data_IF_543707431710
#
_entry.id   IF_543707431710
#
_cell.length_a   1.000
_cell.length_b   1.000
_cell.length_c   1.000
_cell.angle_alpha   90.00
_cell.angle_beta   90.00
_cell.angle_gamma   90.00
#
_symmetry.space_group_name_H-M   'P 1'
#
loop_
_entity.id
_entity.type
_entity.pdbx_description
1 polymer ?
#
# COMPACT_ATOMS: atom_id res chain seq x y z
N UNK A 1 104.53 21.68 -71.34
CA UNK A 1 104.72 20.85 -69.89
C UNK A 1 103.71 20.56 -68.91
N UNK A 2 103.48 19.02 -68.97
CA UNK A 2 102.07 18.57 -68.21
C UNK A 2 102.38 18.15 -66.78
N UNK A 3 101.01 18.51 -65.90
CA UNK A 3 101.13 17.64 -64.93
C UNK A 3 99.81 17.25 -64.49
N UNK A 4 99.73 15.88 -64.21
CA UNK A 4 98.92 14.87 -64.39
C UNK A 4 98.54 15.40 -62.39
N UNK A 5 97.53 14.76 -61.26
CA UNK A 5 96.71 14.13 -61.78
C UNK A 5 96.29 13.76 -59.85
N UNK A 6 94.93 12.94 -59.88
CA UNK A 6 94.10 12.71 -58.56
C UNK A 6 92.82 13.53 -57.77
N UNK A 7 91.43 13.09 -58.34
CA UNK A 7 91.01 11.77 -58.28
C UNK A 7 90.39 11.82 -56.98
N UNK A 8 89.21 11.73 -56.55
CA UNK A 8 88.23 10.61 -55.52
C UNK A 8 87.38 12.07 -54.75
N UNK A 9 86.11 12.16 -55.31
CA UNK A 9 85.04 10.77 -54.74
C UNK A 9 84.69 11.40 -53.66
N UNK A 10 83.27 12.27 -53.60
CA UNK A 10 82.24 11.42 -52.93
C UNK A 10 81.06 12.52 -53.35
N UNK A 11 80.33 11.89 -54.34
CA UNK A 11 78.90 12.21 -54.87
C UNK A 11 78.18 11.52 -54.55
N UNK A 12 76.74 11.51 -54.12
CA UNK A 12 75.39 10.37 -53.64
C UNK A 12 75.95 10.11 -52.14
N UNK A 13 75.07 10.73 -51.22
CA UNK A 13 73.86 9.83 -51.20
C UNK A 13 72.63 10.86 -50.31
N UNK A 14 72.31 12.04 -51.12
CA UNK A 14 71.03 12.32 -49.89
C UNK A 14 69.75 12.61 -50.93
N UNK A 15 69.90 12.57 -52.15
CA UNK A 15 68.47 13.44 -53.37
C UNK A 15 67.38 12.47 -53.70
N UNK A 16 67.18 11.49 -52.75
CA UNK A 16 66.33 10.65 -53.18
C UNK A 16 64.93 9.79 -52.15
N UNK A 17 64.62 10.89 -51.01
CA UNK A 17 63.99 10.64 -49.87
C UNK A 17 62.85 11.52 -49.31
N UNK A 18 62.18 12.20 -50.59
CA UNK A 18 61.82 13.37 -50.35
C UNK A 18 60.29 12.91 -51.47
N UNK A 19 60.57 11.48 -52.89
CA UNK A 19 59.33 12.04 -53.67
C UNK A 19 58.44 10.84 -53.47
N UNK A 20 58.52 10.13 -52.09
CA UNK A 20 57.55 8.80 -51.69
C UNK A 20 55.87 9.57 -50.61
N UNK A 21 56.33 10.51 -50.37
CA UNK A 21 55.25 11.69 -48.93
C UNK A 21 53.79 12.39 -49.92
N UNK A 22 54.15 12.50 -51.31
CA UNK A 22 53.34 13.21 -51.91
C UNK A 22 52.04 12.20 -52.73
N UNK A 23 52.28 10.76 -52.40
CA UNK A 23 51.65 9.57 -53.07
C UNK A 23 50.75 9.42 -52.12
N UNK A 24 50.89 9.51 -50.90
CA UNK A 24 50.30 9.55 -49.62
C UNK A 24 49.11 10.02 -49.20
N UNK A 25 49.65 11.53 -49.91
CA UNK A 25 48.63 12.47 -49.21
C UNK A 25 47.73 12.74 -50.26
N UNK A 26 47.70 12.29 -51.30
CA UNK A 26 46.51 12.43 -52.03
C UNK A 26 45.88 11.05 -52.55
N UNK A 27 46.33 9.94 -52.07
CA UNK A 27 45.05 8.82 -51.73
C UNK A 27 44.86 8.28 -50.57
N UNK A 28 45.21 9.68 -49.59
CA UNK A 28 44.35 9.90 -48.29
C UNK A 28 42.85 11.13 -48.71
N UNK A 29 43.53 11.80 -49.69
CA UNK A 29 42.27 12.74 -49.98
C UNK A 29 41.58 12.06 -50.74
N UNK A 30 41.47 11.20 -51.40
CA UNK A 30 40.63 10.47 -52.13
C UNK A 30 40.11 9.25 -51.20
N UNK A 31 40.50 8.47 -50.70
CA UNK A 31 40.00 7.63 -49.29
C UNK A 31 38.78 9.04 -48.73
N UNK A 32 39.16 9.80 -47.72
CA UNK A 32 38.44 11.09 -47.28
C UNK A 32 37.44 11.48 -48.68
N UNK A 33 37.57 11.40 -49.49
CA UNK A 33 36.16 11.99 -50.49
C UNK A 33 35.09 10.50 -50.90
N UNK A 34 35.64 9.57 -50.50
CA UNK A 34 34.93 8.59 -50.85
C UNK A 34 33.93 7.96 -49.49
N UNK A 35 34.12 8.63 -48.14
CA UNK A 35 33.41 8.33 -47.19
C UNK A 35 31.71 8.60 -47.16
N UNK A 36 30.88 7.86 -47.29
CA UNK A 36 29.50 8.01 -47.77
C UNK A 36 28.92 8.30 -46.55
N UNK A 37 28.22 9.86 -46.69
CA UNK A 37 27.52 10.39 -45.60
C UNK A 37 26.59 9.78 -44.58
N UNK A 38 26.80 10.01 -43.78
CA UNK A 38 25.91 9.07 -42.73
C UNK A 38 24.64 9.18 -42.87
N UNK A 39 24.07 7.97 -42.87
CA UNK A 39 22.59 8.02 -43.21
C UNK A 39 22.20 9.04 -42.22
N UNK A 40 21.04 9.89 -43.16
CA UNK A 40 20.07 11.12 -42.33
C UNK A 40 19.53 10.46 -41.44
N UNK A 41 19.21 11.34 -40.34
CA UNK A 41 18.11 10.75 -39.39
C UNK A 41 16.23 11.01 -40.06
N UNK A 42 15.87 10.03 -39.74
CA UNK A 42 14.77 9.75 -39.90
C UNK A 42 13.85 10.46 -38.64
N UNK A 43 12.59 11.08 -38.98
CA UNK A 43 11.77 11.36 -38.02
C UNK A 43 10.28 10.42 -37.45
N UNK A 44 10.07 9.93 -36.65
CA UNK A 44 9.13 9.21 -36.06
C UNK A 44 7.94 10.15 -35.61
N UNK A 45 6.77 9.86 -35.83
CA UNK A 45 5.63 10.49 -35.67
C UNK A 45 4.48 9.68 -34.79
N UNK A 46 4.39 10.28 -33.59
CA UNK A 46 3.47 9.01 -32.57
C UNK A 46 2.01 9.61 -32.62
N UNK A 47 0.77 9.33 -33.09
CA UNK A 47 -0.11 10.16 -32.86
C UNK A 47 -1.16 9.26 -32.27
N UNK A 48 -1.66 9.90 -31.11
CA UNK A 48 -2.68 8.86 -30.25
C UNK A 48 -3.66 10.23 -29.83
N UNK A 49 -4.77 9.37 -29.66
CA UNK A 49 -6.14 10.21 -28.97
C UNK A 49 -6.00 10.36 -27.43
N UNK A 50 -5.16 9.55 -26.89
CA UNK A 50 -5.34 10.26 -25.19
C UNK A 50 -3.85 10.71 -24.97
N UNK A 51 -3.96 11.83 -24.63
CA UNK A 51 -3.29 12.88 -23.81
C UNK A 51 -2.36 12.04 -22.49
N UNK A 52 -1.53 12.40 -22.15
CA UNK A 52 -0.67 11.81 -21.11
C UNK A 52 0.06 10.55 -21.06
N UNK A 53 0.20 9.88 -22.18
CA UNK A 53 0.08 8.57 -22.10
C UNK A 53 2.13 8.59 -22.37
N UNK A 54 2.48 7.97 -21.66
CA UNK A 54 4.21 8.00 -21.70
C UNK A 54 4.42 6.72 -22.73
N UNK A 55 5.44 7.47 -23.54
CA UNK A 55 6.09 7.28 -24.89
C UNK A 55 7.49 6.85 -24.75
N UNK A 56 7.86 5.49 -25.12
CA UNK A 56 8.73 5.01 -24.42
C UNK A 56 9.74 4.33 -26.36
N UNK A 57 10.87 4.83 -26.42
CA UNK A 57 11.15 3.93 -27.86
C UNK A 57 12.66 3.32 -27.45
N UNK A 58 12.94 2.20 -28.09
CA UNK A 58 13.72 1.24 -27.64
C UNK A 58 14.38 1.22 -26.01
N UNK A 59 13.03 1.04 -24.86
CA UNK A 59 12.69 1.17 -24.09
C UNK A 59 12.96 2.29 -23.23
N UNK A 60 13.56 3.31 -24.03
CA UNK A 60 13.55 4.57 -23.28
C UNK A 60 12.54 5.53 -23.75
N UNK A 61 12.05 6.00 -22.11
CA UNK A 61 11.05 7.10 -21.78
C UNK A 61 11.80 8.25 -22.77
N UNK A 62 10.59 8.59 -24.22
CA UNK A 62 11.47 9.70 -24.27
C UNK A 62 10.27 10.93 -24.64
N UNK A 63 9.05 10.62 -23.96
CA UNK A 63 8.32 11.63 -22.95
C UNK A 63 6.67 11.47 -23.12
N UNK A 64 5.66 12.03 -23.35
CA UNK A 64 4.28 11.87 -22.85
C UNK A 64 3.09 12.51 -24.70
N UNK A 65 2.29 11.69 -24.70
CA UNK A 65 1.31 12.36 -25.71
C UNK A 65 0.50 13.38 -25.61
N UNK A 66 0.52 14.62 -26.37
CA UNK A 66 0.94 14.69 -27.40
C UNK A 66 2.50 14.85 -27.44
N UNK A 67 3.38 13.79 -28.35
CA UNK A 67 4.75 14.37 -28.67
C UNK A 67 5.21 15.15 -30.04
N UNK A 68 6.16 15.77 -29.77
CA UNK A 68 6.56 16.57 -30.68
C UNK A 68 7.49 15.55 -31.88
N UNK A 69 7.51 15.27 -32.65
CA UNK A 69 8.24 14.54 -33.78
C UNK A 69 9.81 13.98 -33.54
N UNK A 70 10.14 13.30 -32.97
CA UNK A 70 11.21 12.28 -33.06
C UNK A 70 12.33 12.16 -33.81
N UNK A 71 13.48 12.88 -34.04
CA UNK A 71 14.56 12.29 -34.30
C UNK A 71 15.39 11.10 -34.35
N UNK A 72 15.53 10.01 -35.02
CA UNK A 72 16.10 8.95 -34.81
C UNK A 72 16.68 8.58 -35.72
N UNK A 73 17.72 7.42 -35.87
CA UNK A 73 18.71 6.62 -36.59
C UNK A 73 18.37 6.16 -37.69
N UNK A 74 18.57 5.68 -38.86
CA UNK A 74 17.51 5.19 -39.67
C UNK A 74 17.49 3.14 -38.99
N UNK A 75 16.88 2.68 -39.23
CA UNK A 75 16.74 1.14 -38.41
C UNK A 75 15.41 1.03 -38.25
N UNK A 76 15.01 -0.44 -37.37
CA UNK A 76 14.23 -0.42 -36.88
C UNK A 76 14.26 -0.08 -35.02
N UNK A 77 12.72 0.09 -34.69
CA UNK A 77 12.96 1.02 -33.47
C UNK A 77 11.65 0.22 -33.05
N UNK A 78 11.52 -0.17 -31.36
CA UNK A 78 10.51 -0.72 -30.66
C UNK A 78 9.86 0.82 -30.00
N UNK A 79 8.22 0.71 -30.71
CA UNK A 79 7.77 1.60 -29.81
C UNK A 79 6.51 1.59 -28.86
N UNK A 80 6.79 1.68 -27.45
CA UNK A 80 5.85 0.92 -26.83
C UNK A 80 5.03 2.67 -25.87
N UNK A 81 3.55 2.58 -25.84
CA UNK A 81 2.72 3.81 -25.53
C UNK A 81 2.17 2.95 -24.51
N UNK A 82 1.88 3.60 -23.06
CA UNK A 82 1.43 3.24 -22.07
C UNK A 82 0.43 4.42 -20.88
N UNK A 83 -0.43 4.28 -20.66
CA UNK A 83 -1.20 4.91 -19.81
C UNK A 83 -2.21 3.78 -18.74
N UNK A 84 -1.57 4.16 -17.46
CA UNK A 84 -2.39 3.72 -16.32
C UNK A 84 -4.37 4.11 -16.62
N UNK A 85 -4.63 2.72 -16.09
CA UNK A 85 -6.33 2.61 -16.58
C UNK A 85 -6.04 2.62 -18.20
N UNK A 86 -5.33 2.37 -19.34
CA UNK A 86 -5.59 1.71 -20.40
C UNK A 86 -4.67 0.67 -20.80
N UNK A 87 -4.86 -0.20 -22.09
CA UNK A 87 -3.97 -1.10 -23.22
C UNK A 87 -2.77 -0.28 -23.20
N UNK A 88 -1.51 -1.45 -22.75
CA UNK A 88 -0.61 -1.46 -23.53
C UNK A 88 -0.88 -0.97 -25.17
N UNK A 89 -0.14 -0.41 -25.83
CA UNK A 89 0.20 -0.34 -27.22
C UNK A 89 2.13 -0.88 -27.67
N UNK A 90 2.21 -1.90 -28.37
CA UNK A 90 3.78 -2.09 -28.58
C UNK A 90 3.82 -2.27 -30.03
N UNK A 91 4.90 -2.06 -30.76
CA UNK A 91 4.91 -2.14 -32.15
C UNK A 91 6.40 -2.05 -32.56
N UNK A 92 6.75 -2.61 -33.41
CA UNK A 92 8.12 -2.24 -34.33
C UNK A 92 8.23 -1.61 -35.50
N UNK A 93 8.76 -0.27 -35.50
CA UNK A 93 8.58 0.70 -36.43
C UNK A 93 10.05 0.62 -37.54
N UNK A 94 10.16 0.76 -38.39
CA UNK A 94 11.19 0.56 -39.34
C UNK A 94 11.05 2.32 -39.85
N UNK A 95 12.18 3.02 -39.99
CA UNK A 95 12.67 4.56 -40.22
C UNK A 95 13.42 4.39 -41.28
N UNK A 96 12.92 4.87 -42.09
CA UNK A 96 14.02 4.99 -43.39
C UNK A 96 14.60 6.13 -42.93
N UNK A 97 16.32 5.99 -43.80
CA UNK A 97 16.97 7.20 -43.89
C UNK A 97 16.24 8.47 -44.32
N UNK A 98 15.98 9.49 -43.80
CA UNK A 98 15.65 11.18 -43.95
C UNK A 98 14.30 10.83 -44.47
N UNK A 99 13.79 9.44 -43.97
CA UNK A 99 12.16 9.22 -43.97
C UNK A 99 11.25 9.51 -42.97
N UNK A 100 9.99 9.71 -43.11
CA UNK A 100 9.21 10.05 -41.47
C UNK A 100 8.37 8.47 -41.47
N UNK A 101 8.16 8.28 -40.68
CA UNK A 101 7.18 6.60 -40.11
C UNK A 101 6.56 7.25 -39.03
N UNK A 102 5.14 7.06 -39.42
CA UNK A 102 3.86 7.52 -38.51
C UNK A 102 3.12 6.25 -37.98
N UNK A 103 3.25 6.63 -36.28
CA UNK A 103 2.40 5.02 -36.00
C UNK A 103 1.57 5.77 -35.23
N UNK A 104 0.35 5.22 -35.68
CA UNK A 104 -0.93 5.35 -35.06
C UNK A 104 -1.37 4.64 -33.60
N UNK A 105 -1.66 5.30 -33.19
CA UNK A 105 -1.69 4.37 -31.23
C UNK A 105 -2.93 4.48 -31.14
N UNK A 106 -3.87 3.49 -30.59
CA UNK A 106 -4.90 3.18 -30.65
C UNK A 106 -4.99 2.95 -29.11
N UNK A 107 -5.33 3.28 -27.60
CA UNK A 107 -5.25 3.13 -26.80
C UNK A 107 -6.67 2.76 -25.93
N UNK A 108 -7.40 1.68 -25.37
CA UNK A 108 -8.26 1.68 -24.94
C UNK A 108 -8.46 1.53 -23.64
N UNK A 109 -9.04 2.54 -22.97
CA UNK A 109 -9.76 2.66 -21.50
C UNK A 109 -10.10 1.34 -20.97
N UNK A 110 -9.83 0.63 -19.61
CA UNK A 110 -9.81 -0.33 -18.81
C UNK A 110 -10.70 -0.02 -17.81
N UNK A 111 -9.96 0.85 -16.86
CA UNK A 111 -10.27 1.44 -15.70
C UNK A 111 -10.25 2.63 -15.66
N UNK A 112 -10.93 3.44 -14.19
CA UNK A 112 -11.01 4.60 -14.09
C UNK A 112 -9.78 4.40 -13.05
N UNK A 113 -9.04 5.87 -13.43
CA UNK A 113 -7.66 6.11 -12.27
C UNK A 113 -8.24 6.80 -11.07
N UNK A 114 -8.57 6.38 -9.80
CA UNK A 114 -8.62 6.97 -8.45
C UNK A 114 -7.32 7.16 -7.96
N UNK A 115 -6.99 8.46 -7.42
CA UNK A 115 -6.09 9.03 -6.63
C UNK A 115 -7.24 9.35 -5.32
N UNK A 116 -6.28 8.44 -4.34
CA UNK A 116 -7.08 9.11 -2.46
C UNK A 116 -5.84 9.14 -2.01
N UNK A 117 -6.19 10.28 -1.42
CA UNK A 117 -5.50 11.09 -0.15
C UNK A 117 -6.56 11.26 0.73
N UNK A 118 -5.31 11.12 2.38
CA UNK A 118 -6.51 11.34 3.35
C UNK A 118 -5.75 12.19 4.32
N UNK A 119 -6.81 13.08 5.54
CA UNK A 119 -6.14 13.36 6.78
C UNK A 119 -6.52 12.94 7.87
N UNK A 120 -5.93 12.17 8.68
CA UNK A 120 -4.35 12.05 8.49
C UNK A 120 -3.80 11.19 7.38
N UNK A 121 -2.66 11.63 7.09
CA UNK A 121 -1.80 10.64 6.04
C UNK A 121 -1.71 9.04 6.81
N UNK A 122 -1.49 8.27 5.71
CA UNK A 122 -1.21 6.80 6.49
C UNK A 122 -2.70 6.05 6.66
N UNK A 123 -3.97 6.48 5.96
CA UNK A 123 -4.72 5.92 6.40
C UNK A 123 -4.64 4.81 5.13
N UNK A 124 -5.78 3.53 6.03
CA UNK A 124 -6.15 2.17 5.07
C UNK A 124 -7.04 2.57 4.38
N UNK A 125 -6.64 2.18 2.72
CA UNK A 125 -8.14 2.01 1.69
C UNK A 125 -8.30 1.08 1.68
N UNK A 126 -9.59 0.39 1.52
CA UNK A 126 -9.78 -0.73 1.24
C UNK A 126 -11.00 -0.44 0.02
N UNK A 127 -10.95 -1.06 -1.27
CA UNK A 127 -12.27 -1.41 -2.28
C UNK A 127 -12.61 -2.46 -1.80
N UNK A 128 -14.32 -2.33 -2.33
CA UNK A 128 -14.80 -3.82 -1.84
C UNK A 128 -14.81 -4.61 -1.07
N UNK A 129 -14.26 -4.09 0.23
CA UNK A 129 -13.92 -4.36 1.67
C UNK A 129 -12.57 -5.30 1.47
N UNK A 130 -11.54 -5.21 0.29
CA UNK A 130 -10.41 -5.76 0.24
C UNK A 130 -9.36 -4.50 -0.03
N UNK A 131 -8.25 -4.89 1.31
CA UNK A 131 -7.41 -4.11 1.11
C UNK A 131 -6.95 -3.54 0.56
N UNK A 132 -6.22 -2.19 -0.30
CA UNK A 132 -5.32 -2.13 -1.24
C UNK A 132 -4.06 -1.16 -0.80
N UNK A 133 -4.31 -0.86 0.17
CA UNK A 133 -2.77 -0.05 1.14
C UNK A 133 -3.01 1.40 1.54
N UNK A 134 -2.05 1.93 1.95
CA UNK A 134 -2.60 3.49 2.89
C UNK A 134 -2.75 4.74 1.91
N UNK A 135 -3.02 5.38 1.99
CA UNK A 135 -3.08 7.24 1.36
C UNK A 135 -1.61 7.62 2.16
N UNK A 136 -1.07 8.42 0.57
CA UNK A 136 -1.58 8.44 -0.40
C UNK A 136 -1.52 7.13 -1.80
N UNK A 137 -2.59 6.79 -1.89
CA UNK A 137 -2.60 5.80 -3.45
C UNK A 137 -3.41 6.06 -4.53
N UNK A 138 -2.84 5.49 -5.36
CA UNK A 138 -3.11 5.36 -7.17
C UNK A 138 -4.08 3.88 -7.15
N UNK A 139 -5.13 4.24 -7.63
CA UNK A 139 -6.19 2.68 -7.63
C UNK A 139 -6.21 2.62 -9.12
N UNK A 140 -6.41 1.67 -9.81
CA UNK A 140 -7.06 1.33 -11.23
C UNK A 140 -8.51 0.32 -10.57
N UNK A 141 -9.71 1.28 -11.04
CA UNK A 141 -11.05 0.73 -10.48
C UNK A 141 -11.62 0.34 -11.65
N UNK A 142 -12.08 -0.87 -12.19
CA UNK A 142 -12.67 -1.53 -13.40
C UNK A 142 -14.01 -0.49 -13.70
N UNK A 143 -14.80 -0.70 -14.89
CA UNK A 143 -16.26 -0.53 -14.98
C UNK A 143 -17.18 -0.22 -13.85
N UNK A 144 -18.27 0.27 -13.46
CA UNK A 144 -19.27 -0.82 -12.31
C UNK A 144 -18.99 0.49 -11.13
N UNK A 145 -19.50 -0.06 -10.03
CA UNK A 145 -20.14 0.42 -8.82
C UNK A 145 -18.75 -0.25 -7.72
N UNK A 146 -18.20 1.09 -7.07
CA UNK A 146 -17.14 0.13 -6.18
C UNK A 146 -17.42 0.66 -4.80
N UNK A 147 -17.19 0.31 -3.31
CA UNK A 147 -17.04 1.01 -2.26
C UNK A 147 -16.19 1.19 -1.94
N UNK A 148 -15.70 2.31 -1.92
CA UNK A 148 -13.75 3.15 -1.38
C UNK A 148 -14.54 3.27 0.44
N UNK A 149 -13.44 2.92 1.06
CA UNK A 149 -13.36 2.98 2.27
C UNK A 149 -12.16 3.63 2.83
N UNK A 150 -12.03 4.14 3.73
CA UNK A 150 -10.97 4.92 4.48
C UNK A 150 -10.99 4.72 5.85
N UNK A 151 -9.59 4.49 6.43
CA UNK A 151 -9.47 4.21 7.69
C UNK A 151 -8.58 4.06 8.08
N UNK A 152 -8.85 5.16 9.74
CA UNK A 152 -7.55 5.19 10.60
C UNK A 152 -7.55 4.82 12.32
N UNK A 153 -6.52 4.57 12.92
CA UNK A 153 -7.08 4.49 14.06
C UNK A 153 -7.41 5.89 14.88
N UNK A 154 -8.35 5.68 15.63
CA UNK A 154 -8.81 6.74 16.34
C UNK A 154 -9.79 7.69 15.52
N UNK A 155 -9.95 7.65 14.37
CA UNK A 155 -10.69 8.02 13.60
C UNK A 155 -11.82 7.32 13.11
N UNK A 156 -13.42 8.11 12.99
CA UNK A 156 -14.52 7.27 12.13
C UNK A 156 -14.03 7.07 10.81
N UNK A 157 -14.33 5.92 10.47
CA UNK A 157 -13.93 5.37 8.91
C UNK A 157 -14.98 5.74 8.31
N UNK A 158 -14.77 6.59 6.90
CA UNK A 158 -15.30 7.45 5.90
C UNK A 158 -15.54 6.16 4.72
N UNK A 159 -16.91 6.01 4.12
CA UNK A 159 -17.38 5.22 2.99
C UNK A 159 -18.15 5.57 2.25
N UNK A 160 -17.80 5.57 1.03
CA UNK A 160 -17.91 6.53 -0.35
C UNK A 160 -18.28 5.32 -1.57
N UNK A 161 -19.17 5.36 -2.16
CA UNK A 161 -19.62 4.43 -3.26
C UNK A 161 -19.15 5.55 -4.59
N UNK A 162 -18.31 4.99 -5.69
CA UNK A 162 -17.60 5.55 -6.94
C UNK A 162 -18.10 4.65 -7.82
N UNK A 163 -18.54 5.07 -9.42
CA UNK A 163 -19.03 4.75 -9.90
C UNK A 163 -18.00 4.97 -11.03
N UNK A 164 -17.16 3.54 -11.19
CA UNK A 164 -16.02 4.03 -11.81
C UNK A 164 -16.66 3.68 -13.47
N UNK A 165 -16.07 4.89 -14.38
CA UNK A 165 -16.13 4.95 -15.84
C UNK A 165 -14.57 5.17 -16.48
N UNK A 166 -14.36 4.12 -17.19
CA UNK A 166 -13.21 3.66 -17.92
C UNK A 166 -12.38 4.78 -18.43
N UNK A 167 -11.48 5.17 -18.03
CA UNK A 167 -10.24 6.77 -19.02
C UNK A 167 -11.12 7.70 -18.15
N UNK A 168 -11.73 7.87 -16.82
CA UNK A 168 -11.81 8.82 -16.01
C UNK A 168 -11.05 8.90 -14.84
N UNK A 169 -10.72 9.81 -14.83
CA UNK A 169 -9.41 10.65 -13.29
C UNK A 169 -9.91 10.95 -12.02
N UNK A 170 -9.96 10.51 -10.72
CA UNK A 170 -10.80 11.26 -10.05
C UNK A 170 -10.09 11.14 -8.86
N UNK A 171 -9.40 12.57 -8.22
CA UNK A 171 -8.87 12.63 -6.39
C UNK A 171 -10.26 12.75 -5.72
N UNK A 172 -9.89 12.31 -4.85
CA UNK A 172 -10.54 11.67 -3.59
C UNK A 172 -9.52 12.12 -2.39
N UNK A 173 -10.39 13.07 -2.06
CA UNK A 173 -9.35 14.15 -0.84
C UNK A 173 -10.26 13.39 0.78
N UNK A 174 -10.49 13.06 1.33
CA UNK A 174 -11.00 12.78 2.71
C UNK A 174 -10.24 13.34 3.76
N UNK A 175 -11.15 14.15 4.05
CA UNK A 175 -10.74 14.53 6.07
C UNK A 175 -11.64 13.20 6.80
N UNK A 176 -10.59 12.57 7.51
CA UNK A 176 -11.09 12.26 8.78
C UNK A 176 -11.54 12.60 10.13
N UNK A 177 -12.81 12.25 10.64
CA UNK A 177 -13.35 12.87 12.13
C UNK A 177 -12.84 12.37 12.82
N UNK A 178 -11.91 12.68 13.83
CA UNK A 178 -11.81 11.94 14.90
C UNK A 178 -12.82 11.22 15.82
N UNK A 179 -12.02 10.58 16.50
CA UNK A 179 -13.53 9.89 17.43
C UNK A 179 -12.82 10.39 18.92
N UNK A 180 -14.03 11.25 19.73
CA UNK A 180 -13.79 11.76 20.73
C UNK A 180 -13.30 10.75 21.82
N UNK A 181 -12.44 11.00 22.69
CA UNK A 181 -11.16 10.33 23.52
C UNK A 181 -12.17 9.74 25.00
N UNK A 182 -13.40 10.03 25.09
CA UNK A 182 -14.20 9.47 25.93
C UNK A 182 -15.07 8.18 25.56
N UNK A 183 -14.79 8.26 24.18
CA UNK A 183 -15.97 6.77 23.40
C UNK A 183 -14.53 6.15 23.30
N UNK A 184 -13.15 6.34 23.50
CA UNK A 184 -11.71 5.46 23.16
C UNK A 184 -11.81 4.81 24.45
N UNK A 185 -11.83 5.69 25.95
CA UNK A 185 -11.67 4.90 27.00
C UNK A 185 -13.06 5.36 28.01
N UNK A 186 -13.93 4.89 27.71
CA UNK A 186 -15.19 4.43 28.76
C UNK A 186 -14.71 4.37 29.91
N UNK A 187 -15.28 5.48 30.88
CA UNK A 187 -14.91 5.50 32.30
C UNK A 187 -15.92 4.61 32.92
N UNK A 188 -15.34 3.77 33.96
CA UNK A 188 -16.13 3.06 34.49
C UNK A 188 -17.07 4.04 35.31
N UNK A 189 -18.47 3.05 35.18
CA UNK A 189 -19.54 3.70 35.72
C UNK A 189 -19.11 4.53 37.05
N UNK A 190 -19.53 5.51 37.22
CA UNK A 190 -19.31 6.11 39.01
C UNK A 190 -19.63 5.42 40.31
N UNK A 191 -20.61 4.01 39.82
CA UNK A 191 -21.20 3.41 40.92
C UNK A 191 -20.36 2.29 41.70
N UNK A 192 -19.59 2.71 40.66
CA UNK A 192 -18.24 1.31 40.86
C UNK A 192 -16.86 1.35 41.95
N UNK A 193 -17.33 3.64 42.37
CA UNK A 193 -15.84 3.85 42.51
C UNK A 193 -16.28 4.20 44.25
N UNK A 194 -17.97 4.15 44.47
CA UNK A 194 -18.45 4.19 45.62
C UNK A 194 -17.99 3.54 46.91
N UNK A 195 -17.33 3.37 48.13
CA UNK A 195 -17.45 2.12 48.46
C UNK A 195 -18.37 2.13 49.72
N UNK A 196 -19.42 2.53 49.20
CA UNK A 196 -20.55 2.13 50.13
C UNK A 196 -21.65 1.29 49.81
N UNK A 197 -20.96 0.65 48.23
CA UNK A 197 -21.90 0.06 47.42
C UNK A 197 -20.92 -1.38 47.78
N UNK A 198 -19.91 -1.59 48.05
CA UNK A 198 -19.22 -2.79 48.45
C UNK A 198 -19.79 -2.67 49.64
N UNK A 199 -19.87 -1.94 50.53
CA UNK A 199 -20.33 -2.15 51.95
C UNK A 199 -21.86 -2.74 52.17
N UNK A 200 -22.92 -1.82 51.10
CA UNK A 200 -23.75 -2.88 50.69
C UNK A 200 -24.11 -4.26 50.59
N UNK A 201 -23.33 -4.88 49.48
CA UNK A 201 -22.94 -5.82 49.07
C UNK A 201 -22.45 -7.24 49.82
N UNK A 202 -21.14 -6.68 50.60
CA UNK A 202 -20.70 -7.18 51.55
C UNK A 202 -21.10 -7.50 52.83
N UNK A 203 -21.74 -6.34 53.56
CA UNK A 203 -22.19 -5.61 54.55
C UNK A 203 -24.15 -6.96 55.08
N UNK A 204 -24.38 -7.19 53.21
CA UNK A 204 -25.72 -7.82 53.91
C UNK A 204 -25.76 -9.41 53.69
N UNK A 205 -24.24 -10.14 53.75
CA UNK A 205 -23.91 -11.67 54.01
C UNK A 205 -23.79 -11.75 55.03
N UNK A 206 -22.73 -10.74 56.31
CA UNK A 206 -22.82 -10.87 57.20
C UNK A 206 -23.79 -10.90 58.43
N UNK A 207 -24.77 -9.98 57.75
CA UNK A 207 -26.03 -9.97 58.72
C UNK A 207 -26.98 -10.66 58.69
N UNK A 208 -27.00 -11.16 57.36
CA UNK A 208 -28.19 -12.86 57.27
C UNK A 208 -27.25 -13.46 57.59
N UNK A 209 -26.11 -14.15 58.18
CA UNK A 209 -25.23 -15.17 58.88
C UNK A 209 -25.61 -14.97 60.54
N UNK A 210 -25.08 -14.06 60.70
CA UNK A 210 -25.74 -13.25 61.88
C UNK A 210 -27.28 -13.98 62.87
N UNK A 211 -28.10 -13.27 61.92
CA UNK A 211 -29.41 -13.40 61.81
C UNK A 211 -29.90 -14.67 61.94
N UNK A 212 -29.10 -16.06 61.04
CA UNK A 212 -29.71 -17.17 60.97
C UNK A 212 -29.13 -17.84 62.31
N UNK A 213 -27.87 -17.39 62.50
CA UNK A 213 -27.52 -17.65 64.32
C UNK A 213 -28.43 -17.67 65.16
N UNK A 214 -28.45 -16.46 65.15
CA UNK A 214 -29.75 -15.91 66.67
C UNK A 214 -31.09 -16.44 65.93
N UNK A 215 -31.58 -16.56 65.47
CA UNK A 215 -33.06 -17.59 65.00
C UNK A 215 -32.67 -18.88 65.64
N UNK A 216 -31.55 -19.50 64.91
CA UNK A 216 -31.28 -20.62 65.11
C UNK A 216 -31.09 -21.10 67.31
N UNK A 217 -30.33 -19.99 67.72
CA UNK A 217 -30.29 -20.14 69.36
C UNK A 217 -31.66 -19.89 69.92
N UNK A 218 -32.47 -18.90 69.40
CA UNK A 218 -33.68 -18.23 69.98
C UNK A 218 -34.97 -19.64 69.51
N UNK A 219 -34.63 -20.20 68.97
CA UNK A 219 -35.63 -21.55 68.07
C UNK A 219 -35.16 -22.66 68.70
N UNK A 220 -34.45 -22.64 69.45
CA UNK A 220 -33.97 -24.12 70.14
C UNK A 220 -34.93 -23.86 71.50
N UNK A 221 -36.10 -24.69 71.50
CA UNK A 221 -37.15 -24.95 71.99
C UNK A 221 -36.53 -25.94 72.71
N UNK A 222 -36.48 -25.49 74.33
CA UNK A 222 -36.64 -26.88 75.39
C UNK A 222 -37.22 -27.74 74.90
N UNK A 223 -36.51 -28.95 75.00
CA UNK A 223 -37.11 -30.20 74.62
C UNK A 223 -38.21 -30.61 75.75
N UNK A 224 -39.12 -31.52 74.81
CA UNK A 224 -40.20 -31.34 75.87
C UNK A 224 -40.08 -31.94 77.27
N UNK A 225 -40.33 -31.55 78.47
CA UNK A 225 -40.64 -32.02 79.60
C UNK A 225 -40.71 -34.09 79.64
N UNK A 226 -39.53 -34.35 80.07
CA UNK A 226 -39.60 -35.98 80.07
C UNK A 226 -40.80 -36.67 80.47
N UNK A 227 -42.01 -36.23 80.92
CA UNK A 227 -43.38 -36.82 80.72
C UNK A 227 -43.98 -37.05 79.66
N UNK A 228 -43.75 -36.52 78.52
CA UNK A 228 -44.31 -36.33 77.46
C UNK A 228 -44.15 -37.87 76.52
N UNK A 229 -42.70 -38.46 77.08
CA UNK A 229 -42.28 -39.92 76.58
C UNK A 229 -42.56 -40.73 77.76
N UNK A 230 -43.41 -40.76 78.58
CA UNK A 230 -44.26 -41.61 79.45
C UNK A 230 -45.11 -41.69 79.04
N UNK A 231 -45.60 -43.23 78.22
CA UNK A 231 -46.39 -43.95 77.76
C UNK A 231 -47.82 -44.57 79.26
N UNK A 232 -48.76 -44.43 78.73
CA UNK A 232 -49.98 -44.26 79.72
C UNK A 232 -50.11 -45.90 80.70
N UNK A 233 -48.78 -46.60 80.74
CA UNK A 233 -48.81 -47.80 81.73
C UNK A 233 -47.42 -48.06 81.90
N UNK A 234 -46.21 -46.95 81.84
CA UNK A 234 -45.20 -47.37 82.37
C UNK A 234 -44.79 -47.12 84.23
N UNK A 235 -45.20 -48.24 85.38
CA UNK A 235 -45.52 -48.11 86.23
C UNK A 235 -44.01 -47.07 86.83
N UNK A 236 -42.77 -47.38 86.23
CA UNK A 236 -41.20 -46.93 86.66
C UNK A 236 -41.24 -45.59 86.21
N UNK A 237 -42.15 -44.86 85.86
CA UNK A 237 -42.50 -43.12 85.20
C UNK A 237 -42.79 -42.85 86.83
N UNK A 238 -43.48 -43.33 88.05
CA UNK A 238 -44.34 -42.88 88.59
C UNK A 238 -43.53 -42.32 89.79
N UNK A 239 -42.68 -43.32 89.60
CA UNK A 239 -41.90 -43.19 90.67
C UNK A 239 -40.82 -42.21 91.08
N UNK A 240 -40.42 -41.42 89.78
CA UNK A 240 -39.42 -40.47 90.18
C UNK A 240 -40.01 -39.12 89.88
N UNK A 241 -41.49 -39.01 89.27
CA UNK A 241 -41.66 -38.07 89.32
C UNK A 241 -42.94 -37.62 90.22
N UNK A 242 -43.59 -38.17 90.86
CA UNK A 242 -44.29 -37.65 92.14
C UNK A 242 -43.71 -38.71 93.57
N UNK A 243 -43.04 -38.49 94.46
CA UNK A 243 -42.64 -38.92 95.65
C UNK A 243 -43.56 -38.16 96.73
N UNK A 244 -44.51 -40.08 96.88
CA UNK A 244 -45.53 -39.95 98.21
C UNK A 244 -44.64 -39.79 99.05
N UNK A 245 -44.51 -38.65 100.10
CA UNK A 245 -44.43 -38.77 101.30
C UNK A 245 -45.53 -37.77 102.14
N UNK A 246 -46.49 -38.61 102.39
CA UNK A 246 -47.57 -38.46 103.40
C UNK A 246 -47.14 -38.83 104.62
N UNK A 247 -46.86 -38.73 105.80
CA UNK A 247 -46.39 -38.68 107.18
C UNK A 247 -47.32 -37.08 107.70
#
# INVERSE_FOLDING_TARGET
>A
MTRFAGFGIVFGVVAALLLGLVSDADAQRRRRRRQPEPPANGTLVVQSQVDGAEVLVDEATVGFTPLDPLELPPGEHTVRVRRPGYTEFDDVVEIAPGGEAVVPVELIALAMVVTVRSTPDESRVFVDGTFRGNTPIELELIEGEHELRVAAPRFREHTRTITAIPGELELVDVTLEAVPDELLNPRAPEWYEEPVTWIAIGGGAAALAVIIVIVAVVTQQPGPPLQDFCGDNDEMCDLVVRPSWEF
#
